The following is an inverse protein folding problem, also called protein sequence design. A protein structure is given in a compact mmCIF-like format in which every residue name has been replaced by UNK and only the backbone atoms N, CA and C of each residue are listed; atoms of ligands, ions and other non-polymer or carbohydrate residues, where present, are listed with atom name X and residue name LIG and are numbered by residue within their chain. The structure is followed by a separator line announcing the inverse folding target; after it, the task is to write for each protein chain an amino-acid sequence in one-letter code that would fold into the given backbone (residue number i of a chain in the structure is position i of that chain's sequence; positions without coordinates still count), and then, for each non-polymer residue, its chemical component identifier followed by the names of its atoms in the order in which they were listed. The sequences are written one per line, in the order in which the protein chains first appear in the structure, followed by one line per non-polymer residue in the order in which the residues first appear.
data_IF_450572733199
#
_entry.id   IF_450572733199
#
_cell.length_a   1.000
_cell.length_b   1.000
_cell.length_c   1.000
_cell.angle_alpha   90.00
_cell.angle_beta   90.00
_cell.angle_gamma   90.00
#
_symmetry.space_group_name_H-M   'P 1'
#
loop_
_entity.id
_entity.type
_entity.pdbx_description
1 polymer ?
#
# COMPACT_ATOMS: atom_id res chain seq x y z
N UNK A 1 10.01 12.63 -16.27
CA UNK A 1 9.22 12.81 -14.98
C UNK A 1 10.43 12.43 -14.06
N UNK A 2 10.49 13.82 -12.95
CA UNK A 2 11.34 14.25 -11.96
C UNK A 2 11.04 13.42 -11.04
N UNK A 3 11.84 12.10 -10.58
CA UNK A 3 11.63 11.59 -8.98
C UNK A 3 11.54 12.23 -7.89
N UNK A 4 11.94 13.41 -8.08
CA UNK A 4 12.29 14.38 -6.67
C UNK A 4 11.35 14.65 -6.19
N UNK A 5 9.87 14.57 -6.10
CA UNK A 5 8.54 14.70 -5.31
C UNK A 5 7.80 13.73 -5.10
N UNK A 6 8.45 12.77 -5.00
CA UNK A 6 7.31 11.14 -4.75
C UNK A 6 7.62 10.79 -3.30
N UNK A 7 6.71 11.28 -2.10
CA UNK A 7 6.86 10.26 -0.64
C UNK A 7 6.71 9.38 -0.53
N UNK A 8 5.55 8.62 -1.49
CA UNK A 8 4.95 7.53 -0.71
C UNK A 8 5.00 6.85 -2.45
N UNK A 9 5.05 5.53 -2.83
CA UNK A 9 4.29 4.88 -3.28
C UNK A 9 3.92 3.32 -3.72
N UNK A 10 2.91 3.14 -3.67
CA UNK A 10 2.26 1.77 -3.55
C UNK A 10 2.54 1.17 -4.90
N UNK A 11 3.05 0.05 -5.21
CA UNK A 11 3.41 -0.54 -6.98
C UNK A 11 3.13 -2.16 -6.37
N UNK A 12 1.45 -2.18 -7.71
CA UNK A 12 1.29 -3.78 -7.67
C UNK A 12 2.01 -4.18 -8.72
N UNK A 13 2.45 -5.35 -8.86
CA UNK A 13 3.05 -6.24 -9.64
C UNK A 13 2.46 -7.62 -9.44
N UNK A 14 2.95 -8.19 -10.96
CA UNK A 14 3.26 -9.67 -10.96
C UNK A 14 4.68 -10.17 -10.94
N UNK A 15 5.05 -11.06 -9.99
CA UNK A 15 6.13 -12.10 -9.83
C UNK A 15 6.04 -13.53 -10.03
N UNK A 16 6.14 -14.80 -10.91
CA UNK A 16 6.14 -15.74 -11.05
C UNK A 16 4.57 -16.29 -11.55
N UNK A 17 3.36 -15.50 -11.54
CA UNK A 17 1.99 -15.64 -11.51
C UNK A 17 1.23 -15.59 -9.92
N UNK A 18 2.64 -14.33 -9.00
CA UNK A 18 1.51 -13.88 -7.59
C UNK A 18 1.99 -12.72 -7.69
N UNK A 19 0.80 -11.94 -7.37
CA UNK A 19 0.79 -10.62 -6.55
C UNK A 19 1.84 -10.34 -5.90
N UNK A 20 2.31 -9.19 -6.18
CA UNK A 20 3.09 -8.87 -5.29
C UNK A 20 3.63 -7.52 -5.08
N UNK A 21 3.42 -6.95 -3.53
CA UNK A 21 3.24 -5.29 -3.49
C UNK A 21 4.57 -4.98 -3.07
N UNK A 22 5.05 -3.56 -3.23
CA UNK A 22 6.11 -3.39 -3.04
C UNK A 22 5.46 -1.51 -2.19
N UNK A 23 5.87 -1.02 -1.49
CA UNK A 23 5.91 0.49 -0.77
C UNK A 23 7.01 0.97 -0.36
N UNK A 24 6.77 1.84 -1.22
CA UNK A 24 8.71 2.59 -1.35
C UNK A 24 8.14 3.92 -0.66
N UNK A 25 9.12 4.65 -0.18
CA UNK A 25 9.01 5.61 0.84
C UNK A 25 10.42 6.65 0.59
N UNK A 26 10.31 8.14 0.73
CA UNK A 26 11.29 8.59 0.88
C UNK A 26 12.33 8.82 2.11
N UNK A 27 13.60 8.70 2.02
CA UNK A 27 14.11 8.05 2.99
C UNK A 27 14.49 9.35 3.96
N UNK A 28 13.98 10.61 4.18
CA UNK A 28 14.04 11.59 4.92
C UNK A 28 12.59 11.65 5.51
N UNK A 29 11.49 10.33 5.77
CA UNK A 29 10.65 10.39 5.97
C UNK A 29 10.60 9.79 7.62
N UNK A 30 10.01 10.58 8.33
CA UNK A 30 10.10 9.91 9.89
C UNK A 30 8.85 8.87 9.71
N UNK A 31 8.57 7.76 10.96
CA UNK A 31 7.80 6.74 10.91
C UNK A 31 6.56 7.12 10.37
N UNK A 32 6.16 8.38 11.07
CA UNK A 32 4.90 9.10 11.50
C UNK A 32 4.32 9.42 10.39
N UNK A 33 5.06 10.12 9.88
CA UNK A 33 4.66 10.63 8.33
C UNK A 33 4.29 9.90 7.27
N UNK A 34 5.19 8.86 7.29
CA UNK A 34 4.85 7.33 6.21
C UNK A 34 3.89 6.97 7.16
N UNK A 35 3.14 6.73 8.42
CA UNK A 35 2.19 6.20 8.48
C UNK A 35 1.13 7.09 8.20
N UNK A 36 1.15 8.61 8.05
CA UNK A 36 0.12 9.43 8.15
C UNK A 36 -0.34 9.42 6.22
N UNK A 37 1.06 9.31 5.63
CA UNK A 37 0.85 9.60 3.90
C UNK A 37 0.25 7.91 3.48
N UNK A 38 0.97 7.28 4.34
CA UNK A 38 0.06 6.29 3.49
C UNK A 38 -1.67 5.95 3.75
N UNK A 39 -1.78 6.99 5.28
CA UNK A 39 -3.13 6.40 5.46
C UNK A 39 -4.26 7.20 4.51
N UNK A 40 -3.51 8.43 4.13
CA UNK A 40 -3.97 9.70 3.07
C UNK A 40 -4.18 8.72 1.91
N UNK A 41 -3.52 7.91 1.80
CA UNK A 41 -3.65 7.11 0.11
C UNK A 41 -4.51 6.30 0.34
N UNK A 42 -4.67 5.26 1.15
CA UNK A 42 -5.78 4.46 1.76
C UNK A 42 -7.20 5.25 1.73
N UNK A 43 -7.61 6.26 2.46
CA UNK A 43 -8.61 6.92 2.46
C UNK A 43 -8.87 7.70 1.46
N UNK A 44 -7.93 8.41 0.11
CA UNK A 44 -8.37 8.95 -0.94
C UNK A 44 -9.21 7.31 -2.04
N UNK A 45 -8.23 6.48 -1.68
CA UNK A 45 -8.75 5.08 -2.71
C UNK A 45 -10.22 4.72 -2.17
N UNK A 46 -10.68 4.48 -0.49
CA UNK A 46 -11.10 4.26 -0.17
C UNK A 46 -12.55 5.10 -0.80
N UNK A 47 -12.27 6.26 -0.54
CA UNK A 47 -13.69 7.65 -0.69
C UNK A 47 -13.52 7.82 -2.71
N UNK A 48 -12.57 7.31 -3.70
CA UNK A 48 -12.81 7.26 -4.36
C UNK A 48 -13.35 5.49 -5.02
N UNK A 49 -13.52 4.75 -4.53
CA UNK A 49 -14.12 3.21 -4.68
C UNK A 49 -14.10 3.18 -3.82
N UNK A 50 -15.66 3.32 -2.96
CA UNK A 50 -16.22 2.69 -1.47
C UNK A 50 -15.92 1.48 -1.63
N UNK A 51 -16.20 0.55 -2.44
CA UNK A 51 -16.53 -0.87 -2.50
C UNK A 51 -14.86 -1.71 -2.42
N UNK A 52 -14.13 -1.09 -2.89
CA UNK A 52 -12.70 -1.95 -2.69
C UNK A 52 -12.47 -1.87 -0.95
N UNK A 53 -13.14 -0.71 -0.30
CA UNK A 53 -12.75 -0.83 0.95
C UNK A 53 -14.00 -1.59 2.17
N UNK A 54 -15.41 -1.85 1.36
CA UNK A 54 -16.00 -2.01 2.08
C UNK A 54 -16.65 -3.40 1.87
N UNK A 55 -16.13 -3.93 0.69
CA UNK A 55 -16.47 -5.56 0.21
C UNK A 55 -15.30 -6.74 0.43
N UNK A 56 -14.14 -6.27 0.73
CA UNK A 56 -12.72 -7.00 0.80
C UNK A 56 -11.99 -7.00 2.12
N UNK A 57 -12.57 -6.92 3.16
CA UNK A 57 -11.83 -7.75 4.31
C UNK A 57 -12.13 -9.57 4.39
N UNK A 58 -10.77 -9.77 3.23
CA UNK A 58 -10.58 -11.35 2.87
C UNK A 58 -9.65 -11.77 3.73
N UNK A 59 -9.84 -11.85 5.32
CA UNK A 59 -9.08 -12.42 6.65
C UNK A 59 -8.02 -13.97 5.64
N UNK A 60 -7.00 -13.94 5.76
CA UNK A 60 -6.47 -15.17 5.37
C UNK A 60 -5.62 -15.05 6.44
N UNK A 61 -5.96 -16.05 7.09
CA UNK A 61 -5.71 -16.96 8.25
C UNK A 61 -4.28 -18.25 8.15
N UNK A 62 -3.16 -17.85 7.54
CA UNK A 62 -2.33 -18.73 7.44
C UNK A 62 -1.69 -19.38 8.61
N UNK A 63 -1.52 -21.18 8.70
CA UNK A 63 -0.36 -21.45 9.75
C UNK A 63 0.85 -21.70 9.28
N UNK A 64 1.51 -21.09 10.75
CA UNK A 64 3.26 -21.23 10.20
C UNK A 64 3.18 -23.17 10.16
N UNK A 65 4.11 -23.58 8.76
CA UNK A 65 4.32 -24.87 8.48
C UNK A 65 5.62 -25.31 9.67
N UNK A 66 5.18 -26.38 10.92
CA UNK A 66 5.83 -27.31 11.52
C UNK A 66 7.13 -27.55 9.84
#
# INVERSE_FOLDING_TARGET
MSHENVLVAITASREKGEIVYRVECSSDLTNEEFEYYLSEIISGICKWKKDVCEENIRSFKGKIKE
#
